data_IF_246201184264
#
_entry.id   IF_246201184264
#
_cell.length_a   1.000
_cell.length_b   1.000
_cell.length_c   1.000
_cell.angle_alpha   90.00
_cell.angle_beta   90.00
_cell.angle_gamma   90.00
#
_symmetry.space_group_name_H-M   'P 1'
#
loop_
_entity.id
_entity.type
_entity.pdbx_description
1 polymer ?
#
# COMPACT_ATOMS: atom_id res chain seq x y z
N UNK A 1 -0.68 -5.46 -10.32
CA UNK A 1 0.30 -4.61 -11.29
C UNK A 1 1.52 -3.93 -10.51
N UNK A 2 2.16 -4.07 -9.41
CA UNK A 2 3.19 -3.55 -8.34
C UNK A 2 3.81 -4.98 -8.28
N UNK A 3 3.41 -5.94 -8.23
CA UNK A 3 4.22 -7.00 -7.51
C UNK A 3 4.66 -7.82 -9.19
N UNK A 4 4.59 -7.41 -10.22
CA UNK A 4 5.54 -7.78 -11.30
C UNK A 4 6.76 -6.70 -11.75
N UNK A 5 6.41 -5.38 -11.07
CA UNK A 5 7.67 -4.18 -11.15
C UNK A 5 8.75 -4.60 -10.24
N UNK A 6 8.04 -4.94 -8.11
CA UNK A 6 8.93 -5.47 -7.54
C UNK A 6 8.39 -6.56 -6.76
N UNK A 7 9.52 -7.62 -7.53
CA UNK A 7 9.90 -8.75 -6.83
C UNK A 7 10.11 -8.47 -5.37
N UNK A 8 8.89 -8.86 -4.40
CA UNK A 8 9.12 -7.65 -2.74
C UNK A 8 9.96 -8.73 -1.66
N UNK A 9 10.94 -9.01 -2.05
CA UNK A 9 11.43 -10.00 -1.44
C UNK A 9 12.20 -9.61 0.15
N UNK A 10 12.87 -10.19 0.73
CA UNK A 10 13.64 -9.53 1.91
C UNK A 10 14.99 -9.08 1.61
N UNK A 11 15.19 -9.48 0.15
CA UNK A 11 16.81 -8.93 -0.23
C UNK A 11 16.39 -7.88 -1.48
N UNK A 12 15.44 -7.61 -2.06
CA UNK A 12 15.23 -6.07 -2.72
C UNK A 12 14.65 -5.14 -1.91
N UNK A 13 14.36 -5.14 -0.69
CA UNK A 13 13.67 -4.45 0.19
C UNK A 13 14.93 -4.36 0.50
N UNK A 14 16.15 -5.13 1.50
CA UNK A 14 17.16 -4.85 1.96
C UNK A 14 18.09 -3.75 1.35
N UNK A 15 17.86 -4.33 -0.03
CA UNK A 15 19.00 -3.17 -1.01
C UNK A 15 18.49 -1.69 -1.55
N UNK A 16 17.12 -1.90 -1.58
CA UNK A 16 16.40 -0.26 -1.30
C UNK A 16 16.36 0.31 -0.18
N UNK A 17 16.53 0.29 1.13
CA UNK A 17 16.86 0.36 2.14
C UNK A 17 18.36 1.00 1.97
N UNK A 18 19.38 0.25 1.40
CA UNK A 18 20.83 0.20 1.79
C UNK A 18 20.99 1.69 0.58
N UNK A 19 20.60 1.68 -0.39
CA UNK A 19 20.15 2.84 -1.82
C UNK A 19 19.87 4.18 -0.80
N UNK A 20 18.45 3.84 -0.14
CA UNK A 20 18.15 5.10 0.44
C UNK A 20 18.62 5.58 1.60
N UNK A 21 19.46 4.84 2.25
CA UNK A 21 20.69 5.14 3.70
C UNK A 21 22.05 5.81 2.67
N UNK A 22 22.24 5.83 1.55
CA UNK A 22 23.20 6.07 0.69
C UNK A 22 22.67 7.52 0.18
N UNK A 23 21.67 7.92 -0.43
CA UNK A 23 20.82 9.06 -0.64
C UNK A 23 20.60 9.83 0.54
N UNK A 24 20.54 9.44 1.82
CA UNK A 24 20.34 9.95 2.81
C UNK A 24 21.38 10.98 3.18
N UNK A 25 22.78 10.11 3.08
CA UNK A 25 24.10 10.63 3.19
C UNK A 25 24.20 11.91 2.32
N UNK A 26 24.15 11.52 0.94
CA UNK A 26 24.15 11.92 -0.25
C UNK A 26 23.60 13.66 0.20
N UNK A 27 22.19 13.38 0.49
CA UNK A 27 21.28 14.68 0.68
C UNK A 27 21.69 15.29 1.96
N UNK A 28 22.02 14.88 2.72
CA UNK A 28 22.90 15.36 4.34
C UNK A 28 24.23 16.25 3.75
N UNK A 29 25.14 15.18 3.07
CA UNK A 29 26.30 16.24 2.53
C UNK A 29 26.09 17.43 1.70
N UNK A 30 25.22 17.26 0.47
CA UNK A 30 24.82 18.27 -0.52
C UNK A 30 24.45 19.68 0.52
N UNK A 31 23.65 19.73 1.16
CA UNK A 31 22.94 20.27 2.17
C UNK A 31 23.80 21.06 3.38
N UNK A 32 24.98 20.46 3.70
CA UNK A 32 25.90 20.84 4.45
C UNK A 32 26.68 22.09 3.25
N UNK A 33 27.27 21.44 2.62
CA UNK A 33 27.99 22.26 1.53
C UNK A 33 27.46 23.34 1.06
N UNK A 34 26.40 23.44 0.33
CA UNK A 34 25.82 24.09 -0.44
C UNK A 34 24.02 24.60 0.75
N UNK A 35 24.35 25.08 1.70
CA UNK A 35 23.33 25.48 2.67
C UNK A 35 22.34 26.51 1.70
N UNK A 36 22.62 27.64 0.98
CA UNK A 36 21.93 28.70 0.16
C UNK A 36 21.14 27.96 -0.80
N UNK A 37 21.42 27.44 -1.83
CA UNK A 37 21.13 26.36 -3.21
C UNK A 37 20.16 25.40 -3.03
N UNK A 38 20.41 24.31 -2.13
CA UNK A 38 20.58 23.06 -1.91
C UNK A 38 18.83 22.95 -1.57
N UNK A 39 18.37 23.60 -0.76
CA UNK A 39 17.17 23.73 -0.35
C UNK A 39 16.31 24.18 -1.59
N UNK A 40 16.85 25.02 -1.85
CA UNK A 40 15.92 25.31 -3.46
C UNK A 40 15.84 24.27 -4.60
N UNK A 41 16.87 23.79 -4.78
CA UNK A 41 16.60 22.73 -5.79
C UNK A 41 16.02 21.30 -5.16
N UNK A 42 15.95 20.82 -3.46
CA UNK A 42 15.18 19.68 -3.25
C UNK A 42 13.72 20.36 -2.88
N UNK A 43 13.12 21.45 -3.24
CA UNK A 43 11.74 22.16 -3.26
C UNK A 43 11.45 21.79 -4.55
N UNK A 44 12.54 21.87 -5.71
CA UNK A 44 11.92 22.24 -7.04
C UNK A 44 11.81 19.76 -7.03
N UNK A 45 12.74 19.23 -6.84
CA UNK A 45 12.78 17.98 -6.82
C UNK A 45 11.23 17.53 -6.33
N UNK A 46 10.93 18.11 -4.93
CA UNK A 46 9.93 17.40 -4.46
C UNK A 46 8.14 18.11 -4.69
N UNK A 47 8.43 19.40 -5.34
CA UNK A 47 7.48 20.09 -5.99
C UNK A 47 7.29 19.29 -7.62
N UNK A 48 8.38 18.53 -8.11
CA UNK A 48 8.25 18.07 -9.33
C UNK A 48 7.78 16.61 -9.10
N UNK A 49 8.10 15.85 -8.17
CA UNK A 49 8.13 14.76 -8.00
C UNK A 49 6.28 14.33 -6.97
N UNK A 50 5.93 15.41 -6.75
CA UNK A 50 4.40 15.41 -5.89
C UNK A 50 3.50 14.93 -7.46
N UNK A 51 3.39 16.02 -8.22
CA UNK A 51 2.63 15.70 -9.79
C UNK A 51 2.23 14.30 -9.88
N UNK A 52 3.81 13.79 -9.89
CA UNK A 52 3.95 12.16 -10.37
C UNK A 52 3.83 11.27 -9.62
N UNK A 53 4.10 11.77 -8.01
CA UNK A 53 2.91 10.12 -7.38
C UNK A 53 2.17 10.48 -7.23
N UNK A 54 0.77 11.85 -7.25
CA UNK A 54 -0.51 11.59 -7.64
C UNK A 54 -1.37 11.48 -8.86
N UNK A 55 -0.48 11.47 -10.23
CA UNK A 55 -0.71 10.91 -11.26
C UNK A 55 -0.30 9.31 -10.89
N UNK A 56 0.67 8.74 -10.38
CA UNK A 56 1.05 7.14 -10.43
C UNK A 56 -0.34 6.59 -9.47
N UNK A 57 -0.39 7.02 -8.38
CA UNK A 57 -0.96 6.80 -7.18
C UNK A 57 -2.35 6.88 -6.83
N UNK A 58 -2.61 8.01 -7.42
CA UNK A 58 -4.29 8.55 -7.41
C UNK A 58 -4.72 8.04 -8.22
N UNK A 59 -4.79 8.50 -9.67
CA UNK A 59 -5.43 8.21 -11.03
C UNK A 59 -4.05 7.42 -11.75
N UNK A 60 -4.47 6.11 -11.34
CA UNK A 60 -3.68 4.93 -12.01
C UNK A 60 -3.60 4.97 -13.09
N UNK A 61 -2.85 5.42 -14.15
CA UNK A 61 -3.18 5.70 -15.79
C UNK A 61 -3.57 4.52 -16.55
N UNK A 62 -3.32 3.48 -15.96
CA UNK A 62 -3.96 2.09 -16.48
C UNK A 62 -5.17 1.58 -16.17
N UNK A 63 -6.23 2.61 -15.21
CA UNK A 63 -7.39 2.43 -14.89
C UNK A 63 -8.72 3.27 -14.98
N UNK A 64 -8.27 4.07 -15.93
CA UNK A 64 -9.54 5.28 -16.30
C UNK A 64 -10.94 4.47 -16.44
N UNK A 65 -10.85 3.64 -16.81
CA UNK A 65 -11.91 3.16 -17.18
C UNK A 65 -12.85 2.80 -16.16
N UNK A 66 -12.03 2.48 -14.75
CA UNK A 66 -12.70 2.30 -13.64
C UNK A 66 -13.18 3.36 -12.48
N UNK A 67 -12.87 4.85 -13.12
CA UNK A 67 -13.75 5.86 -12.35
C UNK A 67 -15.13 5.60 -12.73
N UNK A 68 -15.67 6.06 -10.99
CA UNK A 68 -17.22 5.40 -10.98
C UNK A 68 -17.88 4.26 -10.56
N UNK A 69 -16.72 3.17 -10.54
CA UNK A 69 -17.41 1.77 -10.42
C UNK A 69 -17.03 1.51 -9.43
N UNK A 70 -16.37 2.48 -8.39
CA UNK A 70 -15.94 1.83 -7.02
C UNK A 70 -17.06 2.42 -6.50
N UNK A 71 -16.91 1.74 -4.86
CA UNK A 71 -17.70 2.37 -3.48
C UNK A 71 -17.00 3.34 -3.33
N UNK A 72 -17.34 4.50 -2.17
CA UNK A 72 -17.09 5.30 -1.54
C UNK A 72 -16.84 5.56 -0.14
N UNK A 73 -16.97 3.69 0.22
CA UNK A 73 -16.71 3.86 1.69
C UNK A 73 -15.48 3.99 2.10
N UNK A 74 -15.28 4.15 3.19
CA UNK A 74 -14.02 4.74 4.17
C UNK A 74 -13.81 3.26 5.37
N UNK A 75 -12.60 3.08 4.89
CA UNK A 75 -12.46 2.11 5.75
C UNK A 75 -11.50 2.42 7.18
N UNK A 76 -12.33 3.15 8.12
CA UNK A 76 -11.36 4.07 9.44
C UNK A 76 -10.45 3.00 9.71
N UNK A 77 -10.96 1.59 10.17
CA UNK A 77 -10.13 0.79 10.86
C UNK A 77 -8.70 0.49 10.28
N UNK A 78 -7.25 1.08 10.54
CA UNK A 78 -6.36 0.48 9.84
C UNK A 78 -5.42 -0.38 10.10
N UNK A 79 -6.44 -1.09 11.32
CA UNK A 79 -6.16 -2.78 11.42
C UNK A 79 -7.03 -3.57 10.89
N UNK A 80 -8.13 -3.59 10.51
CA UNK A 80 -9.07 -4.05 9.96
C UNK A 80 -8.81 -4.95 8.98
N UNK A 81 -7.82 -4.71 8.02
CA UNK A 81 -6.94 -5.35 7.19
C UNK A 81 -6.62 -6.47 7.84
N UNK A 82 -5.57 -6.20 8.77
CA UNK A 82 -5.51 -7.53 9.53
C UNK A 82 -5.82 -8.53 9.95
N UNK A 83 -7.52 -7.89 10.12
CA UNK A 83 -8.25 -8.98 11.09
C UNK A 83 -9.42 -9.73 10.02
N UNK A 84 -9.63 -8.95 8.93
CA UNK A 84 -10.52 -9.54 7.84
C UNK A 84 -10.08 -10.93 7.17
N UNK A 85 -8.87 -10.95 7.14
CA UNK A 85 -8.32 -12.07 6.98
C UNK A 85 -8.19 -13.69 8.13
N UNK A 86 -8.79 -13.03 9.22
CA UNK A 86 -8.75 -14.49 10.39
C UNK A 86 -10.27 -14.07 10.47
N UNK A 87 -11.36 -13.28 9.68
CA UNK A 87 -12.64 -13.66 9.79
C UNK A 87 -12.48 -14.83 8.41
N UNK A 88 -13.41 -15.93 8.33
CA UNK A 88 -13.40 -16.65 7.35
C UNK A 88 -14.30 -16.11 6.15
N UNK A 89 -14.00 -14.48 5.56
CA UNK A 89 -14.55 -13.78 3.92
C UNK A 89 -13.80 -14.73 3.34
N UNK A 90 -14.23 -15.79 3.13
CA UNK A 90 -13.65 -16.51 1.98
C UNK A 90 -15.14 -17.01 1.14
N UNK A 91 -14.93 -15.22 0.28
CA UNK A 91 -15.70 -15.27 -1.19
C UNK A 91 -14.32 -15.88 -1.87
N UNK A 92 -14.51 -16.93 -2.45
CA UNK A 92 -13.66 -17.74 -3.86
C UNK A 92 -14.02 -16.90 -4.36
N UNK A 93 -13.41 -15.81 -4.82
CA UNK A 93 -13.33 -14.74 -6.36
C UNK A 93 -13.32 -15.56 -7.56
N UNK A 94 -13.70 -16.14 -8.19
CA UNK A 94 -13.23 -17.15 -9.63
C UNK A 94 -13.71 -16.44 -10.56
N UNK A 95 -13.05 -15.39 -11.70
CA UNK A 95 -12.87 -14.99 -13.24
C UNK A 95 -12.80 -16.13 -13.75
N UNK A 96 -13.98 -15.91 -14.63
CA UNK A 96 -13.63 -16.77 -15.90
C UNK A 96 -14.10 -16.13 -17.22
N UNK A 97 -13.56 -16.13 -18.34
CA UNK A 97 -13.62 -15.47 -19.69
C UNK A 97 -15.15 -16.18 -19.91
N UNK A 98 -16.24 -15.71 -19.57
CA UNK A 98 -17.56 -15.98 -20.57
C UNK A 98 -17.62 -15.65 -21.87
N UNK A 99 -16.92 -14.95 -22.32
CA UNK A 99 -16.54 -15.07 -23.98
C UNK A 99 -15.01 -13.79 -23.91
N UNK A 100 -14.81 -13.39 -25.02
CA UNK A 100 -13.43 -12.59 -25.22
C UNK A 100 -13.83 -10.80 -25.47
N UNK A 101 -15.03 -10.66 -24.52
CA UNK A 101 -15.66 -9.48 -23.78
C UNK A 101 -16.04 -9.64 -22.26
N UNK A 102 -16.30 -10.69 -22.27
CA UNK A 102 -16.75 -10.73 -20.10
C UNK A 102 -15.96 -11.19 -19.65
N UNK A 103 -15.15 -11.01 -18.66
CA UNK A 103 -15.48 -11.61 -17.16
C UNK A 103 -16.28 -11.45 -16.15
N UNK A 104 -16.32 -13.05 -15.95
CA UNK A 104 -17.26 -13.02 -15.15
C UNK A 104 -16.70 -13.12 -13.66
N UNK A 105 -16.93 -12.47 -12.41
CA UNK A 105 -16.31 -12.74 -11.37
C UNK A 105 -17.21 -13.52 -10.30
N UNK A 106 -17.25 -14.73 -10.00
CA UNK A 106 -18.31 -15.20 -9.20
C UNK A 106 -17.70 -15.11 -7.76
N UNK A 107 -18.41 -15.19 -6.65
CA UNK A 107 -17.96 -14.72 -5.08
C UNK A 107 -18.82 -15.89 -4.79
N UNK A 108 -17.82 -16.90 -4.12
CA UNK A 108 -18.24 -18.09 -3.00
C UNK A 108 -18.13 -17.80 -1.92
N UNK A 109 -19.25 -16.96 -1.25
CA UNK A 109 -18.80 -16.67 0.26
C UNK A 109 -19.82 -18.12 1.15
N UNK A 110 -19.36 -18.37 1.71
CA UNK A 110 -19.58 -19.79 3.02
C UNK A 110 -20.30 -19.25 4.04
N UNK A 111 -21.70 -19.25 4.13
CA UNK A 111 -22.74 -19.00 4.94
C UNK A 111 -23.18 -19.33 6.21
N UNK A 112 -23.16 -19.56 6.99
CA UNK A 112 -23.64 -20.30 8.74
C UNK A 112 -25.04 -20.65 8.37
N UNK A 113 -25.58 -21.85 9.03
CA UNK A 113 -27.04 -21.61 8.59
C UNK A 113 -27.93 -20.89 9.94
N UNK A 114 -27.31 -19.94 10.49
CA UNK A 114 -28.12 -19.22 11.40
C UNK A 114 -28.00 -17.86 10.51
N UNK A 115 -27.77 -17.61 9.94
CA UNK A 115 -27.26 -16.17 8.87
C UNK A 115 -27.81 -16.12 7.22
N UNK A 116 -28.44 -17.13 7.13
CA UNK A 116 -28.93 -17.75 5.75
C UNK A 116 -30.29 -16.75 6.17
N UNK A 117 -31.01 -16.79 7.13
CA UNK A 117 -32.30 -16.04 7.17
C UNK A 117 -31.76 -14.65 7.10
N UNK A 118 -30.75 -14.32 7.88
CA UNK A 118 -30.66 -12.97 7.72
C UNK A 118 -29.89 -11.99 6.31
N UNK A 119 -29.29 -12.90 5.69
CA UNK A 119 -28.94 -12.63 4.02
C UNK A 119 -30.32 -12.43 3.51
N UNK A 120 -31.70 -13.33 4.13
CA UNK A 120 -32.87 -13.55 2.84
C UNK A 120 -33.39 -12.64 3.13
N UNK A 121 -33.67 -12.13 4.31
CA UNK A 121 -34.09 -10.54 4.64
C UNK A 121 -33.93 -9.51 4.37
N UNK A 122 -32.13 -9.68 4.28
CA UNK A 122 -31.82 -7.90 3.23
C UNK A 122 -31.68 -8.19 2.04
N UNK A 123 -31.68 -9.15 1.53
CA UNK A 123 -32.52 -9.20 -0.32
C UNK A 123 -33.67 -8.82 -0.44
N UNK A 124 -34.29 -9.15 0.43
CA UNK A 124 -35.97 -8.95 0.24
C UNK A 124 -36.23 -7.14 0.62
N UNK A 125 -35.34 -6.83 1.56
CA UNK A 125 -35.22 -5.21 1.92
C UNK A 125 -34.39 -4.45 1.00
N UNK A 126 -33.29 -4.52 0.51
CA UNK A 126 -32.61 -3.81 -0.67
C UNK A 126 -32.89 -3.86 -2.14
N UNK A 127 -33.52 -5.21 -2.60
CA UNK A 127 -34.16 -5.47 -3.86
C UNK A 127 -32.85 -5.87 -4.75
N UNK A 128 -33.30 -6.52 -5.33
CA UNK A 128 -32.57 -7.72 -6.31
C UNK A 128 -31.41 -6.83 -6.88
N UNK A 129 -31.59 -5.49 -7.63
CA UNK A 129 -30.49 -4.98 -7.88
C UNK A 129 -29.01 -4.70 -7.56
N UNK A 130 -29.64 -4.79 -6.42
CA UNK A 130 -28.16 -4.73 -5.14
C UNK A 130 -26.72 -5.90 -5.33
N UNK A 131 -27.51 -7.15 -5.89
CA UNK A 131 -26.28 -8.42 -5.90
C UNK A 131 -26.58 -8.89 -7.49
N UNK A 132 -26.71 -8.11 -8.44
CA UNK A 132 -26.60 -8.91 -9.76
C UNK A 132 -24.98 -8.68 -10.51
N UNK A 133 -24.02 -9.30 -9.82
CA UNK A 133 -22.72 -9.59 -10.35
C UNK A 133 -23.49 -11.25 -9.63
N UNK A 134 -23.43 -12.38 -10.24
CA UNK A 134 -23.59 -14.15 -10.17
C UNK A 134 -22.83 -14.41 -8.74
N UNK A 135 -22.79 -14.16 -7.69
CA UNK A 135 -22.62 -14.49 -6.01
C UNK A 135 -23.24 -15.87 -5.97
N UNK A 136 -22.83 -16.91 -6.34
CA UNK A 136 -23.44 -18.48 -5.86
C UNK A 136 -23.13 -18.86 -4.38
N UNK A 137 -23.77 -19.14 -3.28
CA UNK A 137 -23.43 -19.00 -1.90
C UNK A 137 -23.26 -20.41 -1.84
N UNK A 138 -22.38 -21.10 -1.17
CA UNK A 138 -21.75 -22.70 -0.59
C UNK A 138 -22.00 -22.67 0.59
N UNK A 139 -23.06 -23.67 0.61
CA UNK A 139 -23.70 -23.79 2.55
C UNK A 139 -23.34 -25.45 2.74
N UNK A 140 -21.98 -25.79 3.55
CA UNK A 140 -22.27 -27.71 4.19
C UNK A 140 -23.26 -27.32 4.58
N UNK A 141 -23.87 -28.54 4.81
CA UNK A 141 -24.83 -29.14 5.06
C UNK A 141 -24.80 -30.21 6.63
N UNK A 142 -25.15 -29.90 7.15
CA UNK A 142 -25.17 -31.40 8.42
C UNK A 142 -25.09 -32.65 8.06
N UNK A 143 -25.43 -32.84 7.22
CA UNK A 143 -25.04 -33.94 6.50
C UNK A 143 -23.92 -34.61 5.48
N UNK A 144 -23.33 -33.31 5.87
CA UNK A 144 -21.74 -33.44 4.95
C UNK A 144 -21.66 -33.18 3.36
N UNK A 145 -22.65 -32.90 2.89
CA UNK A 145 -23.22 -32.31 1.18
C UNK A 145 -22.77 -31.22 1.29
N UNK A 146 -22.89 -30.33 0.19
CA UNK A 146 -22.87 -28.93 0.00
C UNK A 146 -23.66 -28.47 -1.30
N UNK A 147 -24.73 -27.44 -0.12
CA UNK A 147 -25.59 -26.71 -1.47
C UNK A 147 -25.31 -25.49 -2.04
N UNK A 148 -25.42 -25.12 -3.01
CA UNK A 148 -25.23 -24.03 -4.00
C UNK A 148 -26.81 -23.31 -3.72
N UNK A 149 -26.21 -21.82 -3.64
CA UNK A 149 -28.29 -21.12 -3.83
C UNK A 149 -27.37 -19.63 -5.22
N UNK A 150 -28.35 -19.18 -5.61
CA UNK A 150 -28.21 -17.94 -6.77
C UNK A 150 -28.30 -17.30 -5.87
N UNK A 151 -28.31 -16.16 -6.12
CA UNK A 151 -28.50 -14.43 -5.69
C UNK A 151 -29.70 -14.56 -5.53
N UNK A 152 -31.15 -15.09 -5.97
CA UNK A 152 -32.11 -15.14 -5.56
C UNK A 152 -32.76 -16.28 -4.26
N UNK A 153 -31.76 -16.79 -3.84
CA UNK A 153 -31.64 -17.99 -2.83
C UNK A 153 -32.22 -18.94 -3.15
N UNK A 154 -32.23 -19.44 -4.33
CA UNK A 154 -32.93 -20.74 -5.33
C UNK A 154 -31.68 -21.66 -4.92
N UNK A 155 -31.82 -22.82 -4.98
CA UNK A 155 -30.90 -24.40 -4.87
C UNK A 155 -30.87 -24.55 -6.24
N UNK A 156 -29.28 -23.95 -6.85
CA UNK A 156 -28.83 -24.52 -7.85
C UNK A 156 -29.37 -25.79 -8.70
N UNK A 157 -28.68 -26.23 -9.75
CA UNK A 157 -29.24 -27.42 -10.55
C UNK A 157 -28.46 -28.07 -9.63
N UNK A 158 -28.09 -29.59 -9.64
CA UNK A 158 -27.24 -30.46 -9.04
C UNK A 158 -25.69 -30.63 -9.93
N UNK A 159 -26.24 -30.63 -11.34
CA UNK A 159 -25.27 -30.52 -12.47
C UNK A 159 -24.35 -29.19 -11.99
N UNK A 160 -24.82 -28.03 -12.16
CA UNK A 160 -23.99 -26.59 -12.17
C UNK A 160 -23.68 -27.12 -10.24
N UNK A 161 -24.31 -26.99 -9.04
CA UNK A 161 -23.74 -27.44 -8.13
C UNK A 161 -22.34 -27.83 -7.89
N UNK A 162 -22.40 -29.13 -8.71
CA UNK A 162 -21.01 -30.42 -8.64
C UNK A 162 -20.78 -29.18 -9.50
N UNK A 163 -20.43 -29.16 -10.69
CA UNK A 163 -19.36 -28.49 -11.28
C UNK A 163 -18.97 -27.02 -10.65
N UNK A 164 -19.64 -26.51 -9.85
CA UNK A 164 -18.87 -25.18 -9.05
C UNK A 164 -18.08 -25.74 -7.90
N UNK A 165 -18.35 -27.14 -7.33
CA UNK A 165 -17.90 -27.78 -6.36
C UNK A 165 -16.56 -28.13 -6.90
N UNK A 166 -16.55 -29.00 -8.12
CA UNK A 166 -14.64 -29.11 -8.69
C UNK A 166 -14.42 -28.28 -8.65
N UNK A 167 -14.65 -26.83 -9.23
CA UNK A 167 -14.32 -26.10 -9.36
C UNK A 167 -13.51 -25.52 -8.09
N UNK A 168 -13.96 -24.73 -7.13
CA UNK A 168 -14.07 -24.83 -5.55
C UNK A 168 -12.74 -25.53 -5.14
N UNK A 169 -12.79 -27.05 -5.37
CA UNK A 169 -11.98 -28.12 -5.07
C UNK A 169 -10.60 -27.68 -5.97
N UNK A 170 -10.38 -27.44 -6.88
CA UNK A 170 -9.52 -27.37 -7.36
C UNK A 170 -8.76 -25.96 -7.46
N UNK A 171 -9.79 -24.82 -7.10
CA UNK A 171 -8.93 -23.61 -6.38
C UNK A 171 -8.55 -23.71 -4.67
N UNK A 172 -9.46 -24.54 -3.62
CA UNK A 172 -8.57 -24.45 -2.90
C UNK A 172 -7.62 -25.20 -2.63
N UNK A 173 -7.54 -26.71 -3.59
CA UNK A 173 -6.28 -26.97 -3.53
C UNK A 173 -5.02 -26.59 -3.75
N UNK A 174 -5.43 -25.74 -4.59
CA UNK A 174 -4.20 -24.52 -5.30
C UNK A 174 -4.05 -23.42 -4.88
N UNK A 175 -5.03 -22.64 -3.84
CA UNK A 175 -5.14 -21.38 -2.93
C UNK A 175 -4.14 -22.16 -1.72
N UNK A 176 -2.91 -21.69 -1.50
CA UNK A 176 -2.16 -21.71 -0.93
C UNK A 176 -2.40 -20.76 0.10
N UNK A 177 -2.97 -21.06 1.19
CA UNK A 177 -4.17 -19.50 2.68
C UNK A 177 -3.10 -18.66 2.35
N UNK A 178 -1.50 -19.07 2.60
CA UNK A 178 -0.57 -18.07 2.43
C UNK A 178 -0.41 -16.92 1.84
N UNK A 179 -1.17 -17.19 0.60
CA UNK A 179 -0.59 -15.95 -0.63
C UNK A 179 -1.09 -14.59 -0.08
N UNK A 180 -2.88 -15.32 0.13
CA UNK A 180 -3.67 -13.48 0.06
C UNK A 180 -3.05 -12.51 1.49
N UNK A 181 -2.49 -12.69 2.77
CA UNK A 181 -1.64 -12.29 3.67
C UNK A 181 0.08 -11.87 3.20
N UNK A 182 0.38 -12.61 2.03
CA UNK A 182 1.82 -12.23 1.58
C UNK A 182 1.33 -11.23 0.58
N UNK A 183 0.55 -11.04 -0.07
CA UNK A 183 0.12 -9.80 -1.32
C UNK A 183 0.21 -8.69 -0.67
N UNK A 184 -0.96 -8.46 0.75
CA UNK A 184 -0.83 -7.52 1.52
C UNK A 184 0.14 -6.58 2.19
N UNK A 185 0.75 -7.47 2.85
CA UNK A 185 2.16 -7.58 3.72
C UNK A 185 3.47 -6.78 2.50
N UNK A 186 2.91 -7.57 1.23
CA UNK A 186 4.14 -7.00 0.19
C UNK A 186 3.55 -5.65 -0.87
N UNK A 187 2.77 -5.24 -0.86
CA UNK A 187 1.36 -3.76 -1.16
C UNK A 187 2.15 -2.83 0.12
N UNK A 188 2.20 -2.73 0.69
CA UNK A 188 1.97 -2.02 2.18
C UNK A 188 3.36 -1.48 2.41
N UNK A 189 4.36 -2.89 1.64
CA UNK A 189 5.96 -2.91 2.09
C UNK A 189 6.35 -1.61 1.00
N UNK A 190 5.75 -1.89 -0.31
CA UNK A 190 6.05 -0.67 -1.74
C UNK A 190 5.40 0.63 -1.45
N UNK A 191 4.34 0.70 -0.43
CA UNK A 191 4.35 1.98 -0.21
C UNK A 191 4.69 2.52 0.25
N UNK A 192 5.35 2.07 1.89
CA UNK A 192 6.29 2.05 3.00
C UNK A 192 7.91 2.59 1.77
N UNK A 193 7.87 1.67 0.89
CA UNK A 193 9.22 2.31 0.18
C UNK A 193 8.95 4.12 -0.51
N UNK A 194 8.36 3.74 -1.04
CA UNK A 194 7.53 5.04 -1.90
C UNK A 194 7.84 6.06 -1.47
N UNK A 195 7.67 6.48 -0.32
CA UNK A 195 7.44 7.31 1.16
C UNK A 195 8.61 7.59 1.55
N UNK A 196 9.43 6.87 1.66
CA UNK A 196 11.17 6.76 2.13
C UNK A 196 11.63 8.09 2.01
N UNK A 197 11.98 8.30 -0.10
CA UNK A 197 12.71 9.50 -0.21
C UNK A 197 12.19 10.75 0.10
N UNK A 198 10.48 10.71 -0.26
CA UNK A 198 9.60 12.03 0.14
C UNK A 198 10.01 12.37 1.41
N UNK A 199 10.53 11.86 2.76
CA UNK A 199 11.26 12.09 4.05
C UNK A 199 12.12 12.75 3.57
N UNK A 200 13.22 11.97 3.07
CA UNK A 200 14.75 12.18 2.75
C UNK A 200 14.62 13.89 2.09
N UNK A 201 13.68 14.10 1.08
CA UNK A 201 13.94 15.27 0.41
C UNK A 201 13.37 16.58 1.05
N UNK A 202 11.93 16.26 1.90
CA UNK A 202 11.49 16.47 2.74
C UNK A 202 12.10 17.97 3.87
N UNK A 203 13.04 16.76 4.06
CA UNK A 203 14.30 16.94 5.43
C UNK A 203 15.24 18.34 5.01
N UNK A 204 15.63 18.26 3.10
CA UNK A 204 16.59 19.44 2.58
C UNK A 204 15.44 20.26 2.48
N UNK A 205 14.29 20.17 1.78
CA UNK A 205 13.33 21.44 0.92
C UNK A 205 12.72 22.20 2.21
N UNK A 206 12.37 21.77 3.35
CA UNK A 206 11.59 22.87 4.34
C UNK A 206 12.96 23.22 5.53
N UNK A 207 12.60 24.65 5.95
CA UNK A 207 13.80 25.07 6.97
C UNK A 207 12.58 24.53 8.56
N UNK A 208 11.35 24.81 8.45
CA UNK A 208 10.55 24.44 9.80
C UNK A 208 10.43 22.95 9.42
N UNK A 209 10.17 22.28 11.34
CA UNK A 209 10.01 21.02 11.53
C UNK A 209 8.42 20.78 11.18
N UNK A 210 7.72 21.38 11.08
CA UNK A 210 5.76 21.13 10.95
C UNK A 210 5.80 20.96 9.45
N UNK A 211 6.88 21.59 8.85
CA UNK A 211 6.36 21.32 7.29
C UNK A 211 7.10 20.34 6.67
N UNK A 212 8.65 19.75 7.37
CA UNK A 212 8.90 18.55 7.08
C UNK A 212 8.09 17.35 7.72
N UNK A 213 7.60 17.65 8.98
CA UNK A 213 6.83 16.43 9.70
C UNK A 213 4.93 16.38 8.52
N UNK A 214 4.78 17.32 8.37
CA UNK A 214 3.30 17.00 7.41
C UNK A 214 3.58 17.01 6.46
N UNK A 215 4.32 16.96 5.25
CA UNK A 215 4.63 16.84 4.05
C UNK A 215 4.14 15.61 3.50
N UNK A 216 4.38 14.18 4.39
CA UNK A 216 4.24 12.99 4.20
C UNK A 216 2.92 13.12 3.98
N UNK A 217 2.11 13.04 5.40
CA UNK A 217 1.20 12.84 5.88
C UNK A 217 0.21 13.69 4.92
N UNK A 218 0.56 14.92 4.31
CA UNK A 218 -0.31 16.12 3.71
C UNK A 218 -0.34 15.21 2.01
N UNK A 219 0.84 14.67 1.69
CA UNK A 219 0.76 14.09 0.22
C UNK A 219 0.32 12.84 0.21
N UNK A 220 -0.11 12.18 1.73
CA UNK A 220 -0.93 10.74 1.58
C UNK A 220 -2.23 10.90 1.63
N UNK A 221 -2.70 11.76 2.41
CA UNK A 221 -3.99 11.91 2.37
C UNK A 221 -4.07 13.03 1.31
N UNK A 222 -3.96 13.06 0.21
CA UNK A 222 -3.96 13.90 -1.27
C UNK A 222 -4.80 12.91 -1.73
N UNK A 223 -3.56 12.14 -2.14
CA UNK A 223 -3.80 10.61 -3.10
C UNK A 223 -5.15 9.89 -2.43
N UNK A 224 -5.41 9.44 -1.30
CA UNK A 224 -6.78 8.72 -0.61
C UNK A 224 -7.98 9.55 -1.06
N UNK A 225 -8.00 11.30 -0.90
CA UNK A 225 -9.32 12.14 -1.06
C UNK A 225 -8.98 11.68 -2.67
N UNK A 226 -8.28 12.06 -3.64
CA UNK A 226 -8.29 11.98 -4.76
C UNK A 226 -9.00 10.56 -5.67
N UNK A 227 -8.42 9.61 -4.89
CA UNK A 227 -9.18 7.88 -5.10
C UNK A 227 -10.18 7.81 -4.31
N UNK A 228 -10.53 8.20 -3.33
CA UNK A 228 -12.28 8.28 -2.92
C UNK A 228 -13.17 9.40 -3.89
N UNK A 229 -12.43 10.27 -4.11
CA UNK A 229 -13.05 11.44 -5.14
C UNK A 229 -13.71 10.89 -6.53
N UNK A 230 -12.93 10.37 -6.67
CA UNK A 230 -12.93 9.29 -8.24
C UNK A 230 -13.76 8.01 -8.15
N UNK A 231 -13.58 7.61 -6.63
CA UNK A 231 -14.61 6.11 -6.78
C UNK A 231 -13.62 5.36 -7.26
N UNK A 232 -12.29 5.20 -7.64
CA UNK A 232 -11.56 4.61 -8.24
C UNK A 232 -11.35 2.97 -7.75
N UNK A 233 -12.13 2.23 -7.93
CA UNK A 233 -12.08 0.66 -7.79
C UNK A 233 -11.86 -0.12 -6.37
N UNK A 234 -11.19 1.19 -5.50
CA UNK A 234 -10.83 0.69 -3.92
C UNK A 234 -11.21 1.74 -2.81
N UNK A 235 -11.94 1.31 -2.00
CA UNK A 235 -12.04 1.46 -0.54
C UNK A 235 -10.83 2.49 -0.21
N UNK A 236 -10.78 3.72 0.03
CA UNK A 236 -9.68 4.47 0.94
C UNK A 236 -9.77 3.94 2.29
N UNK A 237 -8.26 3.35 2.18
CA UNK A 237 -7.81 2.68 3.19
C UNK A 237 -7.17 3.87 4.48
N UNK A 238 -7.47 4.00 5.52
CA UNK A 238 -6.76 4.71 6.55
C UNK A 238 -5.52 3.98 7.13
N UNK A 239 -5.70 2.72 6.23
CA UNK A 239 -4.09 1.72 6.51
C UNK A 239 -3.34 2.43 5.95
N UNK A 240 -3.37 2.84 4.02
CA UNK A 240 -2.58 3.38 3.42
C UNK A 240 -1.97 4.73 3.81
N UNK A 241 -2.71 5.21 4.12
CA UNK A 241 -2.53 6.27 4.81
C UNK A 241 -1.47 6.63 6.17
N UNK A 242 -1.78 5.64 7.02
CA UNK A 242 -0.65 5.42 8.20
C UNK A 242 0.61 5.13 7.17
N UNK A 243 0.78 4.02 6.54
CA UNK A 243 1.66 3.39 6.27
C UNK A 243 2.15 3.94 5.02
N UNK A 244 1.90 5.17 4.13
CA UNK A 244 2.91 6.09 3.38
C UNK A 244 3.27 7.09 4.93
N UNK A 245 2.77 7.27 5.44
CA UNK A 245 2.74 8.34 6.64
C UNK A 245 4.46 8.06 7.74
N UNK A 246 4.22 6.48 7.80
CA UNK A 246 5.37 6.05 8.39
C UNK A 246 6.55 5.57 7.05
N UNK A 247 6.17 5.64 5.95
CA UNK A 247 7.43 5.62 5.02
C UNK A 247 8.48 7.02 5.16
N UNK A 248 7.62 8.10 5.06
CA UNK A 248 7.70 9.16 5.02
C UNK A 248 8.46 9.35 6.52
N UNK A 249 8.24 9.39 7.82
CA UNK A 249 9.00 9.42 8.79
C UNK A 249 10.34 8.80 9.06
N UNK A 250 10.57 7.30 8.16
CA UNK A 250 11.66 6.58 8.43
C UNK A 250 12.40 7.44 7.63
N UNK A 251 12.19 8.14 6.28
CA UNK A 251 13.06 8.65 5.50
C UNK A 251 13.72 9.79 6.15
N UNK A 252 12.63 10.65 7.08
CA UNK A 252 12.73 11.79 7.33
C UNK A 252 13.75 11.62 8.68
N UNK A 253 13.93 10.72 9.43
CA UNK A 253 15.03 9.68 10.68
C UNK A 253 16.46 9.89 10.05
N UNK A 254 16.00 8.79 9.11
CA UNK A 254 17.37 8.41 8.01
C UNK A 254 17.96 9.69 7.52
N UNK A 255 17.57 10.92 7.23
CA UNK A 255 18.45 12.09 6.56
C UNK A 255 18.68 12.63 7.85
N UNK A 256 18.25 13.26 9.00
CA UNK A 256 18.29 13.81 10.28
C UNK A 256 19.67 12.47 11.32
N UNK A 257 19.90 11.09 10.56
CA UNK A 257 20.76 10.72 11.49
C UNK A 257 21.97 11.02 10.38
N UNK A 258 22.01 10.43 9.32
CA UNK A 258 23.13 11.20 8.15
C UNK A 258 23.53 12.80 8.77
N UNK A 259 23.00 13.89 8.69
CA UNK A 259 22.88 14.65 8.79
C UNK A 259 24.15 14.90 9.95
N UNK A 260 23.63 14.49 11.82
CA UNK A 260 24.34 14.60 12.32
C UNK A 260 25.57 13.99 12.59
N UNK A 261 25.31 12.70 11.74
CA UNK A 261 26.89 11.77 11.15
C UNK A 261 27.71 12.50 10.48
N UNK A 262 27.58 12.93 9.52
CA UNK A 262 28.40 14.05 8.99
C UNK A 262 29.09 15.15 9.39
N UNK A 263 27.42 15.78 10.39
CA UNK A 263 28.52 16.63 11.06
C UNK A 263 29.76 16.45 12.22
N UNK A 264 29.44 15.20 12.88
CA UNK A 264 30.74 14.84 13.69
C UNK A 264 31.88 14.30 13.25
N UNK A 265 32.29 13.98 11.51
CA UNK A 265 33.29 13.65 11.11
C UNK A 265 34.08 15.31 10.82
N UNK A 266 34.00 15.78 10.81
CA UNK A 266 35.15 17.00 10.35
C UNK A 266 35.45 17.55 11.90
N UNK A 267 34.90 17.39 12.76
CA UNK A 267 35.53 17.72 14.23
C UNK A 267 37.24 16.94 14.16
N UNK A 268 37.08 15.98 13.69
CA UNK A 268 37.97 15.18 14.16
C UNK A 268 39.40 15.75 12.72
N UNK A 269 39.17 16.17 11.60
CA UNK A 269 40.42 16.29 11.02
C UNK A 269 40.73 17.56 11.03
N UNK A 270 40.29 18.70 12.02
CA UNK A 270 40.80 20.26 12.29
C UNK A 270 41.66 19.71 13.51
N UNK A 271 41.07 18.71 14.48
CA UNK A 271 42.32 18.94 15.29
C UNK A 271 43.14 17.43 15.22
N UNK A 272 43.84 17.24 14.11
CA UNK A 272 44.94 16.74 13.67
C UNK A 272 45.88 17.58 13.26
N UNK A 273 45.65 18.71 12.46
CA UNK A 273 46.38 19.44 11.99
C UNK A 273 47.16 20.45 12.54
N UNK A 274 47.00 20.45 14.16
CA UNK A 274 47.95 21.74 14.73
C UNK A 274 48.82 20.80 15.69
N UNK A 275 49.64 20.09 15.81
CA UNK A 275 51.47 19.59 16.91
C UNK A 275 52.35 20.63 16.61
N UNK A 276 52.29 21.02 15.01
CA UNK A 276 53.87 21.22 15.07
C UNK A 276 54.34 22.84 13.99
N UNK A 277 53.53 23.40 14.50
CA UNK A 277 54.44 25.12 13.95
C UNK A 277 54.60 25.81 15.51
N UNK A 278 54.82 25.72 16.52
CA UNK A 278 56.25 26.49 16.87
C UNK A 278 57.26 26.05 18.03
N UNK A 279 58.46 25.65 18.23
CA UNK A 279 59.05 26.82 18.06
C UNK A 279 60.17 27.21 17.75
N UNK A 280 61.41 28.07 18.08
CA UNK A 280 62.70 27.87 17.36
C UNK A 280 62.89 28.95 16.18
N UNK A 281 62.79 30.34 16.10
CA UNK A 281 64.15 30.55 16.04
C UNK A 281 64.23 32.09 16.44
N UNK A 282 64.96 31.99 17.82
CA UNK A 282 65.30 33.09 18.09
C UNK A 282 66.90 33.15 17.37
N UNK A 283 66.79 34.91 16.95
CA UNK A 283 67.99 34.85 16.87
C UNK A 283 68.73 36.73 16.99
N UNK A 284 69.00 37.25 18.47
CA UNK A 284 69.58 37.97 18.79
C UNK A 284 69.88 39.54 17.94
#
# INVERSE_FOLDING_TARGET
MWQVLLYTTPLTVGITLAVLAVAAVVVARLLRNNPGTFPREAKWILAAATPVYLLILAAPILSWDQIGEGDREIIWNPVAYYKADNAPTEGVSISYPADRSQTVSLRVIPVSPERLEEVQAEIEREGEDYYLAADYHRYPLTTGEVAYFDAEGEELAPDVAAQLDELYEEHAAGVDDNVAPSLLVQEKTVNTLLFIPIGIVAFAAFSSWAARLAFGPGLSFTIEFLQWAMAATRSSELADFVVNSAGHLIGLAMAVAAFRFAARSRRRSHHHQDPAKTPEHLTV
#
